data_IF_504300242197
#
_entry.id   IF_504300242197
#
_cell.length_a   1.000
_cell.length_b   1.000
_cell.length_c   1.000
_cell.angle_alpha   90.00
_cell.angle_beta   90.00
_cell.angle_gamma   90.00
#
_symmetry.space_group_name_H-M   'P 1'
#
loop_
_entity.id
_entity.type
_entity.pdbx_description
1 polymer ?
#
# COMPACT_ATOMS: atom_id res chain seq x y z
N UNK A 1 15.25 -33.46 -11.78
CA UNK A 1 15.44 -32.66 -10.70
C UNK A 1 14.20 -32.22 -10.55
N UNK A 2 14.37 -33.07 -8.67
CA UNK A 2 12.62 -33.69 -8.28
C UNK A 2 12.88 -32.38 -7.33
N UNK A 3 11.42 -31.24 -7.37
CA UNK A 3 11.14 -29.80 -6.81
C UNK A 3 10.38 -30.21 -5.45
N UNK A 4 11.49 -29.83 -4.71
CA UNK A 4 10.16 -30.31 -3.55
C UNK A 4 9.08 -29.68 -3.03
N UNK A 5 8.59 -30.86 -2.38
CA UNK A 5 6.85 -30.42 -2.36
C UNK A 5 6.66 -29.62 -1.71
N UNK A 6 7.00 -28.88 -1.05
CA UNK A 6 7.12 -27.02 -0.51
C UNK A 6 7.28 -26.02 -1.08
N UNK A 7 8.20 -25.96 -2.18
CA UNK A 7 8.32 -25.12 -3.15
C UNK A 7 6.53 -25.33 -4.28
N UNK A 8 6.29 -26.01 -4.59
CA UNK A 8 5.12 -26.36 -5.29
C UNK A 8 4.25 -26.02 -4.78
N UNK A 9 3.66 -26.34 -3.22
CA UNK A 9 2.82 -25.51 -2.71
C UNK A 9 2.99 -23.76 -1.97
N UNK A 10 4.42 -23.60 -2.02
CA UNK A 10 4.48 -21.93 -1.42
C UNK A 10 4.36 -21.58 -3.71
N UNK A 11 4.55 -21.80 -4.85
CA UNK A 11 4.31 -21.42 -5.66
C UNK A 11 3.22 -21.52 -5.91
N UNK A 12 1.60 -22.04 -5.46
CA UNK A 12 0.57 -21.97 -6.27
C UNK A 12 -0.08 -21.41 -4.92
N UNK A 13 0.24 -21.05 -3.80
CA UNK A 13 -0.01 -20.11 -2.97
C UNK A 13 0.40 -18.46 -3.69
N UNK A 14 1.52 -18.29 -3.77
CA UNK A 14 1.73 -17.14 -4.65
C UNK A 14 0.88 -16.50 -5.52
N UNK A 15 0.81 -17.66 -6.76
CA UNK A 15 -0.08 -17.80 -8.05
C UNK A 15 -1.10 -17.70 -7.32
N UNK A 16 -1.83 -17.75 -6.69
CA UNK A 16 -3.28 -17.56 -5.79
C UNK A 16 -3.48 -16.06 -5.52
N UNK A 17 -2.34 -15.89 -4.61
CA UNK A 17 -2.56 -14.35 -4.01
C UNK A 17 -2.19 -13.09 -5.08
N UNK A 18 -1.63 -13.56 -6.37
CA UNK A 18 -1.44 -12.69 -7.37
C UNK A 18 -2.88 -12.89 -8.44
N UNK A 19 -3.16 -14.05 -8.88
CA UNK A 19 -4.49 -14.08 -9.26
C UNK A 19 -5.81 -13.15 -8.68
N UNK A 20 -6.00 -13.27 -6.98
CA UNK A 20 -7.00 -13.01 -6.42
C UNK A 20 -6.43 -10.99 -6.53
N UNK A 21 -5.86 -10.42 -6.14
CA UNK A 21 -4.83 -9.42 -6.08
C UNK A 21 -5.35 -8.96 -8.07
N UNK A 22 -5.23 -9.94 -8.33
CA UNK A 22 -5.77 -8.66 -10.07
C UNK A 22 -7.29 -8.98 -10.86
N UNK A 23 -7.94 -9.49 -9.51
CA UNK A 23 -9.18 -8.69 -10.50
C UNK A 23 -9.45 -7.50 -9.76
N UNK A 24 -10.03 -7.03 -11.42
CA UNK A 24 -10.84 -5.60 -11.09
C UNK A 24 -11.19 -5.07 -10.04
N UNK A 25 -11.00 -5.42 -9.50
CA UNK A 25 -11.89 -4.08 -7.89
C UNK A 25 -11.70 -3.32 -7.69
N UNK A 26 -13.24 -2.19 -7.44
CA UNK A 26 -12.84 -0.92 -6.86
C UNK A 26 -12.01 -0.94 -5.60
N UNK A 27 -11.03 0.24 -5.51
CA UNK A 27 -10.38 0.46 -4.08
C UNK A 27 -10.28 1.86 -3.75
N UNK A 28 -9.91 2.14 -3.09
CA UNK A 28 -9.66 3.55 -2.48
C UNK A 28 -8.33 4.05 -2.70
N UNK A 29 -8.32 5.52 -3.32
CA UNK A 29 -7.12 5.56 -3.46
C UNK A 29 -7.31 7.03 -2.74
N UNK A 30 -5.84 7.72 -1.84
CA UNK A 30 -5.32 8.93 -1.50
C UNK A 30 -4.51 9.49 -2.89
N UNK A 31 -5.44 10.52 -2.96
CA UNK A 31 -4.52 11.51 -4.28
C UNK A 31 -3.79 12.72 -3.96
N UNK A 32 -2.65 12.70 -4.16
CA UNK A 32 -1.58 13.83 -3.53
C UNK A 32 -1.29 14.41 -4.53
N UNK A 33 -1.42 15.86 -4.40
CA UNK A 33 -0.64 16.75 -5.42
C UNK A 33 0.36 17.69 -4.85
N UNK A 34 1.61 17.76 -5.78
CA UNK A 34 3.00 18.67 -6.04
C UNK A 34 3.01 19.74 -7.20
N UNK A 35 3.25 20.88 -6.69
CA UNK A 35 2.91 22.14 -7.75
C UNK A 35 4.11 21.73 -8.59
N UNK A 36 5.16 20.99 -8.60
CA UNK A 36 5.97 20.76 -10.13
C UNK A 36 5.63 19.15 -10.13
N UNK A 37 5.67 18.80 -9.35
CA UNK A 37 5.54 17.22 -9.61
C UNK A 37 4.68 16.35 -10.10
N UNK A 38 3.52 16.83 -10.23
CA UNK A 38 2.11 16.30 -10.60
C UNK A 38 1.70 15.64 -9.38
N UNK A 39 0.30 15.00 -9.78
CA UNK A 39 -0.32 13.88 -8.86
C UNK A 39 0.24 12.19 -8.59
N UNK A 40 -0.14 12.00 -7.31
CA UNK A 40 0.12 10.84 -6.65
C UNK A 40 -0.78 10.13 -6.29
N UNK A 41 -1.18 8.77 -6.51
CA UNK A 41 -2.15 7.59 -6.13
C UNK A 41 -1.51 6.68 -5.07
N UNK A 42 -2.06 6.79 -3.87
CA UNK A 42 -1.41 6.10 -2.93
C UNK A 42 -3.05 5.38 -2.54
N UNK A 43 -2.96 3.90 -2.31
CA UNK A 43 -4.26 2.80 -2.48
C UNK A 43 -4.02 2.86 -0.76
N UNK A 44 -5.55 2.79 0.06
CA UNK A 44 -6.19 2.83 1.12
C UNK A 44 -5.87 1.11 1.62
N UNK A 45 -5.27 1.06 2.73
CA UNK A 45 -5.64 -0.42 3.40
C UNK A 45 -4.12 -1.20 2.82
N UNK A 46 -4.28 -2.93 2.94
CA UNK A 46 -3.29 -3.57 2.92
C UNK A 46 -2.26 -3.53 1.43
N UNK A 47 -0.49 -3.48 2.51
CA UNK A 47 0.16 -3.13 1.10
C UNK A 47 0.90 -4.59 1.42
N UNK A 48 0.15 -5.88 0.70
CA UNK A 48 0.99 -7.14 0.83
C UNK A 48 2.13 -7.18 0.19
N UNK A 49 2.22 -6.42 -0.87
CA UNK A 49 4.12 -6.21 -1.59
C UNK A 49 4.88 -6.15 -0.82
N UNK A 50 4.91 -4.96 0.45
CA UNK A 50 5.56 -4.53 1.39
C UNK A 50 5.67 -5.69 2.41
N UNK A 51 5.06 -6.86 2.48
CA UNK A 51 5.42 -7.77 3.63
C UNK A 51 6.43 -8.47 2.57
N UNK A 52 5.80 -9.13 0.99
CA UNK A 52 6.65 -9.83 0.52
C UNK A 52 8.20 -9.22 0.50
N UNK A 53 8.12 -8.12 -0.11
CA UNK A 53 9.33 -7.69 -0.96
C UNK A 53 10.34 -6.96 0.12
N UNK A 54 9.66 -6.87 1.69
CA UNK A 54 10.68 -5.71 2.35
C UNK A 54 11.95 -6.31 2.61
N UNK A 55 12.86 -5.64 2.71
CA UNK A 55 13.34 -4.03 2.73
C UNK A 55 13.17 -4.21 1.23
N UNK A 56 13.28 -4.37 0.43
CA UNK A 56 13.75 -3.66 -1.01
C UNK A 56 12.39 -2.69 -1.57
N UNK A 57 10.97 -3.32 -1.24
CA UNK A 57 9.91 -2.20 -1.18
C UNK A 57 10.01 -0.96 -0.97
N UNK A 58 10.70 -0.80 0.21
CA UNK A 58 11.10 0.51 1.14
C UNK A 58 12.27 1.53 -0.06
N UNK A 59 13.16 0.61 -0.33
CA UNK A 59 14.29 1.53 -1.48
C UNK A 59 13.25 1.84 -3.18
N UNK A 60 12.34 1.22 -3.58
CA UNK A 60 11.80 1.95 -4.88
C UNK A 60 10.42 2.50 -4.53
N UNK A 61 10.21 2.81 -2.88
CA UNK A 61 9.39 4.12 -2.60
C UNK A 61 10.46 5.36 -2.45
N UNK A 62 11.57 5.21 -2.30
CA UNK A 62 12.46 6.31 -1.71
C UNK A 62 12.68 6.39 -0.31
N UNK A 63 12.21 5.59 0.57
CA UNK A 63 12.05 5.89 1.90
C UNK A 63 13.44 4.59 2.35
N UNK A 64 14.66 5.60 2.19
CA UNK A 64 15.45 5.30 2.76
C UNK A 64 15.70 5.12 4.14
N UNK A 65 15.08 5.61 5.10
CA UNK A 65 15.64 6.23 6.16
C UNK A 65 14.31 4.81 6.92
N UNK A 66 13.32 4.59 6.68
CA UNK A 66 12.89 3.35 7.03
C UNK A 66 13.62 1.85 6.54
N UNK A 67 14.22 2.12 4.98
CA UNK A 67 14.96 0.79 4.54
C UNK A 67 16.29 0.50 5.53
N UNK A 68 16.80 1.27 6.35
CA UNK A 68 18.00 1.24 6.66
C UNK A 68 17.76 1.06 8.10
N UNK A 69 16.49 1.29 8.91
CA UNK A 69 15.85 0.96 10.19
C UNK A 69 15.73 -0.44 10.26
N UNK A 70 14.97 -0.72 8.92
CA UNK A 70 14.55 -2.23 8.88
C UNK A 70 16.09 -3.57 8.56
N UNK A 71 16.67 -2.79 8.06
CA UNK A 71 17.82 -3.71 7.73
C UNK A 71 18.94 -3.99 9.20
N UNK A 72 19.09 -2.92 9.93
CA UNK A 72 19.49 -2.88 11.02
C UNK A 72 18.82 -4.04 12.14
N UNK A 73 17.14 -3.72 12.20
CA UNK A 73 16.34 -4.22 12.92
C UNK A 73 16.63 -5.98 12.54
N UNK A 74 16.53 -6.35 11.39
CA UNK A 74 17.12 -7.75 10.77
C UNK A 74 18.51 -8.14 11.18
N UNK A 75 19.87 -7.29 11.28
CA UNK A 75 21.19 -7.68 12.18
C UNK A 75 20.95 -7.98 13.36
N UNK A 76 19.80 -6.60 14.31
CA UNK A 76 20.03 -7.19 15.24
C UNK A 76 18.99 -8.40 16.00
N UNK A 77 18.22 -8.42 15.04
CA UNK A 77 17.35 -10.15 15.01
C UNK A 77 18.05 -11.45 14.89
N UNK A 78 19.09 -11.38 14.49
CA UNK A 78 19.69 -12.48 14.23
C UNK A 78 21.21 -12.53 14.95
N UNK A 79 21.56 -11.25 15.64
CA UNK A 79 22.54 -11.10 16.40
C UNK A 79 21.75 -12.05 17.62
N UNK A 80 20.26 -11.82 17.93
CA UNK A 80 20.00 -12.03 19.11
C UNK A 80 20.05 -13.52 19.05
N UNK A 81 19.59 -14.50 18.02
CA UNK A 81 19.23 -15.69 17.61
C UNK A 81 20.60 -16.26 17.70
N UNK A 82 21.73 -16.00 17.47
CA UNK A 82 22.86 -16.42 17.36
C UNK A 82 23.35 -16.46 18.81
N UNK A 83 22.99 -15.41 19.93
CA UNK A 83 23.60 -14.91 20.64
C UNK A 83 22.74 -15.99 22.09
N UNK A 84 21.64 -15.97 21.62
CA UNK A 84 20.74 -17.08 22.62
C UNK A 84 20.77 -18.24 21.98
N UNK A 85 20.73 -18.38 21.15
CA UNK A 85 20.00 -20.00 20.67
C UNK A 85 21.33 -20.71 20.02
N UNK A 86 22.64 -20.01 19.57
CA UNK A 86 23.81 -20.54 19.00
C UNK A 86 23.74 -21.04 17.82
N UNK A 87 22.66 -20.79 17.09
CA UNK A 87 22.43 -21.35 15.99
C UNK A 87 21.20 -20.69 14.98
N UNK A 88 21.20 -20.19 14.09
CA UNK A 88 20.31 -19.54 12.79
C UNK A 88 19.47 -20.82 12.39
N UNK A 89 19.23 -21.73 13.47
CA UNK A 89 18.55 -22.66 13.27
C UNK A 89 16.86 -23.05 13.42
N UNK A 90 16.42 -23.45 12.27
CA UNK A 90 15.32 -24.23 12.52
C UNK A 90 14.77 -24.37 13.83
N UNK A 91 13.34 -23.63 14.34
CA UNK A 91 12.82 -23.71 15.37
C UNK A 91 12.46 -25.30 15.50
N UNK A 92 12.78 -26.20 16.33
CA UNK A 92 12.35 -27.49 16.67
C UNK A 92 11.00 -27.05 16.95
N UNK A 93 9.94 -26.87 16.46
CA UNK A 93 8.12 -26.61 16.97
C UNK A 93 7.90 -27.57 18.07
N UNK A 94 9.14 -28.45 18.01
CA UNK A 94 8.14 -29.71 18.86
C UNK A 94 9.07 -29.82 20.36
N UNK A 95 9.89 -28.50 20.42
CA UNK A 95 10.78 -28.79 21.58
C UNK A 95 11.01 -27.41 21.84
N UNK A 96 10.16 -26.30 21.32
CA UNK A 96 10.49 -25.13 21.55
C UNK A 96 9.92 -24.74 23.21
N UNK A 97 11.35 -23.96 23.81
CA UNK A 97 10.65 -23.19 24.93
C UNK A 97 10.04 -22.26 24.85
N UNK A 98 9.20 -21.40 25.89
CA UNK A 98 8.01 -20.48 26.19
C UNK A 98 8.83 -19.64 25.10
N UNK A 99 9.96 -19.29 25.73
CA UNK A 99 10.84 -17.77 25.26
C UNK A 99 11.29 -17.62 23.75
N UNK A 100 11.21 -19.04 23.03
CA UNK A 100 11.71 -18.97 21.58
C UNK A 100 10.05 -18.62 20.84
N UNK A 101 8.82 -19.25 21.60
CA UNK A 101 7.61 -18.53 20.88
C UNK A 101 7.60 -17.18 21.11
N UNK A 102 7.88 -16.54 22.37
CA UNK A 102 7.59 -14.92 22.38
C UNK A 102 8.44 -14.28 21.38
N UNK A 103 9.66 -14.68 21.31
CA UNK A 103 10.79 -14.38 20.32
C UNK A 103 10.30 -14.16 19.11
N UNK A 104 9.83 -15.69 18.14
CA UNK A 104 9.28 -16.33 17.30
C UNK A 104 8.09 -15.14 16.81
N UNK A 105 7.00 -14.52 18.02
CA UNK A 105 6.23 -13.96 18.02
C UNK A 105 6.41 -12.65 17.85
N UNK A 106 7.44 -12.34 18.44
CA UNK A 106 8.02 -10.72 17.89
C UNK A 106 8.66 -10.64 16.57
N UNK A 107 9.27 -11.61 15.99
CA UNK A 107 9.95 -11.36 14.74
C UNK A 107 8.70 -11.37 13.61
N UNK A 108 7.64 -12.03 13.85
CA UNK A 108 6.33 -12.44 13.07
C UNK A 108 5.80 -11.12 13.18
N UNK A 109 5.63 -10.32 14.20
CA UNK A 109 5.12 -9.39 14.32
C UNK A 109 6.13 -7.98 13.55
N UNK A 110 6.89 -7.84 13.62
CA UNK A 110 8.24 -7.22 12.98
C UNK A 110 7.57 -6.86 11.21
N UNK A 111 8.30 -8.58 10.96
CA UNK A 111 7.83 -8.96 9.55
C UNK A 111 6.27 -8.53 8.88
N UNK A 112 4.80 -8.32 9.78
CA UNK A 112 3.47 -7.67 9.40
C UNK A 112 3.30 -6.83 9.25
N UNK A 113 4.23 -6.25 9.87
CA UNK A 113 4.08 -4.20 10.38
C UNK A 113 3.64 -3.67 9.17
N UNK A 114 5.09 -3.88 7.91
CA UNK A 114 4.46 -3.06 6.73
C UNK A 114 3.64 -3.64 6.04
N UNK A 115 3.11 -5.06 6.26
CA UNK A 115 1.37 -5.15 5.31
C UNK A 115 0.64 -4.26 5.62
N UNK A 116 0.19 -3.59 7.16
CA UNK A 116 -0.82 -2.87 7.94
C UNK A 116 -0.26 -1.49 7.67
N UNK A 117 0.88 -0.69 7.81
CA UNK A 117 1.42 0.39 7.75
C UNK A 117 2.11 0.78 6.24
N UNK A 118 2.30 0.21 5.75
CA UNK A 118 3.44 0.44 4.57
C UNK A 118 2.72 1.43 3.69
N UNK A 119 1.32 1.53 3.31
CA UNK A 119 0.60 2.24 2.35
C UNK A 119 0.59 4.06 3.35
N UNK A 120 0.35 3.78 5.10
CA UNK A 120 0.83 5.02 5.53
C UNK A 120 1.75 5.73 5.49
N UNK A 121 2.99 4.99 5.56
CA UNK A 121 4.09 5.25 5.45
C UNK A 121 4.38 5.96 4.23
N UNK A 122 3.76 5.40 3.37
CA UNK A 122 4.19 5.94 1.97
C UNK A 122 3.40 7.06 1.86
N UNK A 123 1.94 7.44 2.61
CA UNK A 123 1.61 8.52 2.47
C UNK A 123 2.57 10.00 3.07
N UNK A 124 2.71 9.57 3.94
CA UNK A 124 3.35 10.47 5.15
C UNK A 124 4.97 11.20 4.38
N UNK A 125 5.60 10.07 3.93
CA UNK A 125 6.45 10.18 3.27
C UNK A 125 6.14 10.92 2.16
N UNK A 126 5.57 10.88 1.23
CA UNK A 126 4.61 12.15 0.29
C UNK A 126 4.55 13.52 0.71
N UNK A 127 3.73 13.56 2.18
CA UNK A 127 3.70 15.10 2.73
C UNK A 127 5.31 15.57 3.11
N UNK A 128 6.09 14.64 3.90
CA UNK A 128 6.95 15.02 3.94
C UNK A 128 8.09 15.73 2.40
N UNK A 129 7.37 15.40 1.63
CA UNK A 129 8.37 15.59 -0.01
C UNK A 129 7.45 17.04 -0.64
N UNK A 130 6.59 17.50 0.19
CA UNK A 130 5.62 18.32 -0.25
C UNK A 130 4.27 18.27 -1.03
N UNK A 131 4.26 17.03 -1.01
CA UNK A 131 2.57 16.87 -1.33
C UNK A 131 2.05 16.73 -0.56
N UNK A 132 0.88 17.81 -1.44
CA UNK A 132 -0.71 18.06 -0.11
C UNK A 132 -2.00 16.93 -0.47
N UNK A 133 -2.54 16.46 0.16
CA UNK A 133 -3.76 16.09 0.14
C UNK A 133 -4.86 16.24 -0.43
N UNK A 134 -5.44 16.03 -1.82
CA UNK A 134 -6.28 16.83 -2.38
C UNK A 134 -7.87 15.81 -2.14
N UNK A 135 -7.80 14.90 -2.73
CA UNK A 135 -9.00 14.34 -2.63
C UNK A 135 -8.72 12.32 -1.99
N UNK A 136 -9.70 11.63 -1.39
CA UNK A 136 -10.03 10.18 -1.56
C UNK A 136 -11.02 9.61 -2.66
N UNK A 137 -10.77 8.93 -3.65
CA UNK A 137 -11.14 8.46 -4.82
C UNK A 137 -11.44 6.69 -4.57
N UNK A 138 -12.62 6.18 -4.97
CA UNK A 138 -12.82 5.01 -5.59
C UNK A 138 -12.46 4.63 -6.68
N UNK A 139 -11.52 3.84 -7.28
CA UNK A 139 -10.84 2.94 -8.68
C UNK A 139 -10.53 2.02 -8.79
N UNK A 140 -10.17 1.77 -9.86
CA UNK A 140 -9.74 0.33 -10.25
C UNK A 140 -8.29 0.75 -10.20
N UNK A 141 -7.97 1.24 -10.62
CA UNK A 141 -6.52 1.45 -10.98
C UNK A 141 -6.20 3.24 -10.04
N UNK A 142 -4.57 3.10 -10.22
CA UNK A 142 -4.09 4.59 -9.63
C UNK A 142 -4.02 5.22 -10.51
N UNK A 143 -4.21 5.02 -12.20
CA UNK A 143 -3.80 6.38 -13.08
C UNK A 143 -5.76 6.27 -13.60
N UNK A 144 -6.53 5.49 -13.06
CA UNK A 144 -8.04 5.85 -13.01
C UNK A 144 -8.87 6.89 -12.11
N UNK A 145 -7.68 6.90 -10.90
CA UNK A 145 -8.13 7.39 -9.39
C UNK A 145 -7.64 8.89 -9.82
N UNK A 146 -6.39 9.14 -10.61
CA UNK A 146 -6.07 10.38 -11.05
C UNK A 146 -6.89 11.23 -12.42
N UNK A 147 -7.03 9.97 -13.16
CA UNK A 147 -8.06 11.02 -14.25
C UNK A 147 -9.00 11.55 -13.97
N UNK A 148 -9.75 10.94 -12.85
CA UNK A 148 -11.25 11.11 -11.81
C UNK A 148 -10.92 12.64 -11.20
N UNK A 149 -9.94 12.72 -10.52
CA UNK A 149 -9.51 14.02 -9.62
C UNK A 149 -9.74 15.13 -10.94
N UNK A 150 -8.35 14.79 -11.90
CA UNK A 150 -8.42 16.26 -12.72
C UNK A 150 -9.73 16.25 -13.62
N UNK A 151 -10.33 15.44 -14.05
CA UNK A 151 -11.57 15.44 -14.60
C UNK A 151 -13.07 16.03 -13.18
N UNK A 152 -12.66 16.16 -12.21
CA UNK A 152 -13.46 17.29 -11.40
C UNK A 152 -12.66 18.17 -11.33
N UNK A 153 -11.45 18.36 -10.98
CA UNK A 153 -11.28 19.38 -11.14
C UNK A 153 -11.70 20.54 -12.38
N UNK A 154 -11.29 19.69 -13.70
CA UNK A 154 -11.72 20.81 -14.54
C UNK A 154 -13.35 21.66 -14.61
N UNK A 155 -13.51 20.33 -14.53
CA UNK A 155 -15.33 20.69 -14.07
C UNK A 155 -15.31 21.84 -13.55
N UNK A 156 -15.23 21.41 -11.80
CA UNK A 156 -14.78 22.82 -11.06
C UNK A 156 -14.83 23.85 -11.81
N UNK A 157 -13.56 23.82 -12.39
CA UNK A 157 -13.41 25.50 -12.76
C UNK A 157 -13.68 25.48 -13.96
N UNK A 158 -14.56 24.69 -15.03
CA UNK A 158 -15.75 25.13 -15.58
C UNK A 158 -16.79 25.84 -15.57
N UNK A 159 -17.32 25.10 -14.24
CA UNK A 159 -18.32 25.64 -13.38
C UNK A 159 -17.99 27.44 -13.11
N UNK A 160 -17.37 27.50 -11.98
CA UNK A 160 -16.61 28.98 -11.46
C UNK A 160 -16.61 30.10 -12.40
N UNK A 161 -16.22 29.59 -13.71
CA UNK A 161 -15.68 30.69 -14.63
C UNK A 161 -16.95 30.50 -15.42
N UNK A 162 -18.03 29.72 -15.40
CA UNK A 162 -19.41 30.06 -16.40
C UNK A 162 -20.67 29.64 -15.40
N UNK A 163 -20.96 30.80 -14.50
CA UNK A 163 -21.74 30.51 -13.56
C UNK A 163 -22.99 30.61 -14.25
N UNK A 164 -23.38 31.00 -15.27
CA UNK A 164 -25.06 31.09 -16.17
C UNK A 164 -25.43 29.70 -16.43
N UNK A 165 -24.38 28.56 -16.71
CA UNK A 165 -24.44 27.62 -16.94
C UNK A 165 -25.51 26.54 -15.91
N UNK A 166 -25.31 27.02 -14.68
CA UNK A 166 -26.23 26.16 -13.76
C UNK A 166 -27.59 26.09 -13.73
N UNK A 167 -28.08 27.43 -13.63
CA UNK A 167 -29.54 28.22 -14.43
C UNK A 167 -30.00 27.48 -15.58
N UNK A 168 -29.27 27.52 -16.50
CA UNK A 168 -29.90 26.94 -17.64
C UNK A 168 -30.37 25.46 -17.57
N UNK A 169 -29.59 24.58 -16.90
CA UNK A 169 -29.66 23.68 -16.40
C UNK A 169 -30.78 22.86 -15.45
N UNK A 170 -30.62 24.02 -14.60
CA UNK A 170 -31.49 23.51 -13.22
C UNK A 170 -33.02 23.69 -13.60
N UNK A 171 -33.25 24.67 -14.84
CA UNK A 171 -34.67 25.36 -15.52
C UNK A 171 -35.14 24.18 -16.74
N UNK A 172 -34.06 23.56 -16.85
CA UNK A 172 -34.42 22.11 -17.97
C UNK A 172 -34.89 21.00 -17.37
N UNK A 173 -34.23 21.06 -16.15
CA UNK A 173 -34.85 19.43 -15.46
C UNK A 173 -36.02 19.60 -14.92
N UNK A 174 -36.73 20.72 -14.34
CA UNK A 174 -37.74 21.62 -13.44
C UNK A 174 -38.80 21.57 -14.52
N UNK A 175 -38.31 21.87 -16.15
CA UNK A 175 -39.73 21.20 -17.02
C UNK A 175 -39.89 19.98 -17.69
N UNK A 176 -38.95 18.87 -17.03
CA UNK A 176 -39.11 17.68 -17.66
C UNK A 176 -40.36 17.16 -16.77
N UNK A 177 -40.30 17.72 -15.58
CA UNK A 177 -41.09 17.07 -14.65
C UNK A 177 -42.66 17.28 -14.31
N UNK A 178 -42.72 18.27 -15.47
CA UNK A 178 -44.19 18.98 -15.28
C UNK A 178 -45.21 18.77 -16.47
N UNK A 179 -44.29 17.74 -17.17
CA UNK A 179 -45.97 16.95 -18.21
C UNK A 179 -45.72 15.57 -17.80
#
# INVERSE_FOLDING_TARGET
MNIPPELVVISLILIGLIYYNSRKKVRSFKIYKHHIKGYKAVKVGIAWLASIFMPIWFLFRGMWSIFFTYIILIFIAVAIDEAIYGHISSIDFNNASNGEWVWAGIQFIVFILPLFKGNDWTAKHLVKKGYLLVETVDAISKENAIAIVLENNTKSMYIENNPETIDGNMKCSLSLQTN
#
